data_IF_557169403770
#
_entry.id   IF_557169403770
#
_cell.length_a   1.000
_cell.length_b   1.000
_cell.length_c   1.000
_cell.angle_alpha   90.00
_cell.angle_beta   90.00
_cell.angle_gamma   90.00
#
_symmetry.space_group_name_H-M   'P 1'
#
loop_
_entity.id
_entity.type
_entity.pdbx_description
1 polymer ?
#
# COMPACT_ATOMS: atom_id res chain seq x y z
N UNK A 1 13.98 -22.83 0.12
CA UNK A 1 12.14 -23.43 0.42
C UNK A 1 11.99 -21.62 0.37
N UNK A 2 10.56 -21.90 -1.19
CA UNK A 2 10.19 -20.46 -1.65
C UNK A 2 8.52 -20.82 -0.64
N UNK A 3 7.81 -19.79 -0.39
CA UNK A 3 6.85 -20.19 -0.65
C UNK A 3 6.07 -18.74 -1.19
N UNK A 4 4.77 -19.69 -1.77
CA UNK A 4 3.59 -19.42 -3.26
C UNK A 4 2.66 -19.33 -2.66
N UNK A 5 2.00 -18.38 -2.73
CA UNK A 5 0.49 -17.96 -2.20
C UNK A 5 -0.10 -17.08 -3.16
N UNK A 6 -1.50 -16.69 -3.10
CA UNK A 6 -2.50 -15.23 -3.53
C UNK A 6 -2.83 -15.02 -1.94
N UNK A 7 -2.63 -13.63 -2.03
CA UNK A 7 -2.80 -12.46 -1.29
C UNK A 7 -4.52 -12.71 -0.93
N UNK A 8 -4.80 -12.82 -0.17
CA UNK A 8 -6.62 -12.58 0.50
C UNK A 8 -6.97 -11.31 -0.21
N UNK A 9 -8.40 -11.28 -0.54
CA UNK A 9 -8.97 -9.91 -0.68
C UNK A 9 -9.68 -9.39 0.51
N UNK A 10 -9.48 -7.94 1.01
CA UNK A 10 -8.92 -7.04 1.70
C UNK A 10 -8.87 -6.28 1.66
N UNK A 11 -8.94 -5.44 2.88
CA UNK A 11 -8.33 -3.66 2.90
C UNK A 11 -7.16 -3.68 3.60
N UNK A 12 -6.23 -3.43 2.76
CA UNK A 12 -4.91 -2.92 3.43
C UNK A 12 -4.20 -1.53 3.55
N UNK A 13 -3.54 -1.19 4.56
CA UNK A 13 -2.83 0.64 4.68
C UNK A 13 -1.25 -0.07 4.01
N UNK A 14 -0.85 0.36 3.40
CA UNK A 14 0.43 0.61 2.32
C UNK A 14 1.35 1.80 3.39
N UNK A 15 2.66 1.54 3.25
CA UNK A 15 3.46 2.39 3.36
C UNK A 15 4.68 2.04 3.27
N UNK A 16 5.51 3.25 3.46
CA UNK A 16 7.24 2.99 3.31
C UNK A 16 7.77 4.15 3.73
N UNK A 17 8.90 4.23 4.84
CA UNK A 17 10.08 5.16 5.46
C UNK A 17 11.19 5.16 4.25
N UNK A 18 11.84 6.44 4.05
CA UNK A 18 12.94 6.70 3.15
C UNK A 18 13.68 7.92 3.85
N UNK A 19 14.40 8.12 3.38
CA UNK A 19 15.42 8.79 3.89
C UNK A 19 15.88 9.72 2.46
N UNK A 20 15.18 11.14 2.83
CA UNK A 20 15.38 12.40 1.97
C UNK A 20 16.06 13.52 2.53
N UNK A 21 16.86 13.84 1.87
CA UNK A 21 17.91 15.74 2.18
C UNK A 21 17.87 15.33 4.02
N UNK A 22 18.43 14.18 4.42
CA UNK A 22 19.17 13.71 5.83
C UNK A 22 18.06 13.87 6.89
N UNK A 23 16.76 13.75 6.27
CA UNK A 23 15.32 12.83 6.79
C UNK A 23 14.54 11.81 6.77
N UNK A 24 14.14 11.22 7.57
CA UNK A 24 13.15 10.40 7.63
C UNK A 24 11.70 10.48 7.47
N UNK A 25 11.32 10.07 6.19
CA UNK A 25 9.87 10.38 5.34
C UNK A 25 9.39 9.37 5.44
N UNK A 26 7.86 9.82 5.45
CA UNK A 26 6.86 8.59 5.57
C UNK A 26 5.72 8.86 3.87
N UNK A 27 5.63 8.08 3.50
CA UNK A 27 4.71 7.76 2.69
C UNK A 27 3.62 6.81 3.22
N UNK A 28 2.24 6.79 3.18
CA UNK A 28 1.60 5.90 3.25
C UNK A 28 -0.28 6.09 2.82
N UNK A 29 -0.84 5.09 2.58
CA UNK A 29 -2.06 5.25 1.99
C UNK A 29 -3.09 3.73 1.89
N UNK A 30 -3.97 3.96 1.58
CA UNK A 30 -4.74 3.03 1.56
C UNK A 30 -5.14 2.21 0.34
N UNK A 31 -4.98 0.82 0.02
CA UNK A 31 -5.46 0.01 -0.73
C UNK A 31 -6.16 -1.25 -0.85
N UNK A 32 -6.60 -1.63 -1.87
CA UNK A 32 -7.58 -2.74 -1.79
C UNK A 32 -6.80 -3.87 -2.15
N UNK A 33 -6.79 -5.42 -1.71
CA UNK A 33 -6.33 -6.80 -2.19
C UNK A 33 -7.97 -7.10 -3.36
N UNK A 34 -7.68 -7.12 -3.88
CA UNK A 34 -8.68 -7.80 -5.08
C UNK A 34 -8.20 -9.35 -5.78
N UNK A 35 -9.22 -10.07 -5.69
CA UNK A 35 -8.95 -11.29 -6.27
C UNK A 35 -9.39 -11.18 -7.78
N UNK A 36 -8.16 -11.77 -8.52
CA UNK A 36 -8.73 -11.61 -10.37
C UNK A 36 -8.67 -13.37 -10.39
N UNK A 37 -9.78 -13.63 -11.28
CA UNK A 37 -9.52 -15.13 -12.16
C UNK A 37 -8.08 -15.99 -12.11
N UNK A 38 -8.31 -16.88 -12.17
CA UNK A 38 -6.97 -18.13 -11.49
C UNK A 38 -6.33 -17.62 -13.06
N UNK A 39 -6.53 -17.61 -14.30
CA UNK A 39 -5.80 -17.42 -15.23
C UNK A 39 -5.07 -16.09 -15.60
N UNK A 40 -5.20 -15.42 -15.10
CA UNK A 40 -4.51 -13.97 -15.32
C UNK A 40 -3.65 -14.29 -14.08
N UNK A 41 -3.72 -14.65 -13.02
CA UNK A 41 -2.74 -14.85 -11.58
C UNK A 41 -1.93 -15.67 -12.16
N UNK A 42 -2.47 -16.83 -12.89
CA UNK A 42 -0.96 -17.80 -13.60
C UNK A 42 -0.24 -17.10 -14.90
N UNK A 43 -1.17 -16.32 -16.03
CA UNK A 43 0.11 -15.29 -16.32
C UNK A 43 1.02 -14.41 -15.77
N UNK A 44 0.12 -13.82 -15.09
CA UNK A 44 1.44 -12.82 -13.99
C UNK A 44 2.74 -13.29 -13.63
N UNK A 45 2.28 -15.21 -13.22
CA UNK A 45 2.83 -15.53 -12.18
C UNK A 45 4.24 -16.21 -13.18
N UNK A 46 4.03 -16.64 -14.58
CA UNK A 46 4.52 -16.90 -15.36
C UNK A 46 5.50 -16.21 -16.09
N UNK A 47 4.75 -14.56 -16.03
CA UNK A 47 5.35 -13.43 -16.61
C UNK A 47 6.50 -12.78 -15.52
N UNK A 48 6.49 -12.80 -14.42
CA UNK A 48 7.22 -12.38 -13.38
C UNK A 48 7.88 -13.18 -12.89
N UNK A 49 7.59 -13.84 -11.95
CA UNK A 49 8.54 -14.95 -10.95
C UNK A 49 7.57 -16.19 -9.68
N UNK A 50 7.05 -17.12 -10.51
CA UNK A 50 6.42 -18.20 -10.46
C UNK A 50 6.53 -18.73 -9.08
N UNK A 51 7.74 -18.78 -8.39
CA UNK A 51 8.54 -18.85 -7.27
C UNK A 51 7.39 -18.20 -6.19
N UNK A 52 7.51 -16.37 -6.25
CA UNK A 52 7.28 -15.75 -5.33
C UNK A 52 5.68 -16.01 -4.41
N UNK A 53 5.09 -15.20 -3.77
CA UNK A 53 3.88 -14.88 -3.32
C UNK A 53 3.29 -13.64 -4.30
N UNK A 54 2.27 -13.53 -4.54
CA UNK A 54 1.83 -12.56 -5.61
C UNK A 54 0.41 -11.80 -4.84
N UNK A 55 0.46 -10.18 -4.96
CA UNK A 55 -0.80 -9.73 -4.50
C UNK A 55 -1.07 -9.09 -5.47
N UNK A 56 -2.32 -8.84 -5.57
CA UNK A 56 -3.10 -7.98 -6.78
C UNK A 56 -3.54 -6.48 -5.93
N UNK A 57 -3.09 -5.49 -5.84
CA UNK A 57 -3.49 -4.33 -5.08
C UNK A 57 -3.75 -3.68 -6.23
N UNK A 58 -4.95 -2.88 -5.51
CA UNK A 58 -5.03 -1.25 -6.25
C UNK A 58 -4.69 -0.10 -4.76
N UNK A 59 -3.78 0.90 -4.84
CA UNK A 59 -3.55 1.59 -4.64
C UNK A 59 -4.70 2.86 -4.70
N UNK A 60 -5.42 3.53 -4.07
CA UNK A 60 -6.52 4.22 -4.12
C UNK A 60 -5.94 5.60 -4.30
N UNK A 61 -6.37 6.35 -5.38
CA UNK A 61 -6.05 7.53 -5.88
C UNK A 61 -4.83 7.72 -5.95
N UNK A 62 -3.96 6.58 -6.08
CA UNK A 62 -2.40 7.05 -6.57
C UNK A 62 -2.06 6.23 -7.86
N UNK A 63 -1.78 6.63 -8.96
CA UNK A 63 -1.63 6.59 -10.59
C UNK A 63 -0.38 5.70 -10.36
N UNK A 64 -0.03 4.98 -11.45
CA UNK A 64 1.00 3.72 -11.36
C UNK A 64 2.14 4.94 -11.93
N UNK A 65 2.04 5.89 -12.49
CA UNK A 65 3.08 6.89 -12.68
C UNK A 65 3.17 7.28 -11.72
N UNK A 66 2.24 8.08 -11.27
CA UNK A 66 2.79 8.85 -9.79
C UNK A 66 3.29 7.77 -8.56
N UNK A 67 3.14 6.70 -8.77
CA UNK A 67 3.59 5.76 -7.76
C UNK A 67 5.15 5.26 -8.11
N UNK A 68 5.44 4.96 -9.59
CA UNK A 68 6.68 4.64 -9.99
C UNK A 68 7.65 6.16 -10.13
N UNK A 69 7.18 6.80 -10.34
CA UNK A 69 7.93 8.43 -10.24
C UNK A 69 7.95 8.72 -8.73
N UNK A 70 7.45 8.67 -7.47
CA UNK A 70 7.93 9.03 -6.30
C UNK A 70 8.00 8.00 -5.21
N UNK A 71 7.82 7.03 -5.36
CA UNK A 71 8.38 5.79 -4.42
C UNK A 71 9.60 5.89 -4.28
N UNK A 72 10.57 6.27 -3.17
CA UNK A 72 12.09 6.17 -3.20
C UNK A 72 12.27 4.75 -3.13
N UNK A 73 11.67 4.05 -3.46
CA UNK A 73 12.13 2.54 -3.11
C UNK A 73 11.51 1.06 -3.96
N UNK A 74 12.14 0.17 -3.69
CA UNK A 74 11.72 -1.09 -4.74
C UNK A 74 11.00 -1.90 -3.44
N UNK A 75 10.62 -1.90 -2.10
CA UNK A 75 9.53 -2.37 -1.39
C UNK A 75 8.41 -1.69 -0.91
N UNK A 76 7.67 -1.85 -0.79
CA UNK A 76 6.05 -1.57 0.28
C UNK A 76 6.19 -1.96 1.51
N UNK A 77 5.65 -1.60 2.39
CA UNK A 77 5.07 -3.00 3.92
C UNK A 77 3.68 -2.51 3.46
N UNK A 78 2.77 -3.40 3.87
CA UNK A 78 1.23 -3.84 3.63
C UNK A 78 0.88 -4.37 5.08
N UNK A 79 -0.29 -4.18 5.70
CA UNK A 79 -1.10 -4.56 6.64
C UNK A 79 -2.26 -4.54 6.72
N UNK A 80 -3.09 -5.53 6.76
CA UNK A 80 -4.55 -6.02 6.65
C UNK A 80 -4.82 -5.22 7.96
N UNK A 81 -6.50 -4.81 7.53
CA UNK A 81 -7.48 -4.47 8.72
C UNK A 81 -9.07 -5.01 8.13
N UNK A 82 -9.70 -5.11 9.53
CA UNK A 82 -11.02 -5.58 9.43
C UNK A 82 -12.00 -5.44 8.49
N UNK A 83 -11.68 -3.76 8.34
CA UNK A 83 -12.96 -2.89 7.66
C UNK A 83 -12.47 -1.58 6.47
N UNK A 84 -12.78 -1.19 5.64
CA UNK A 84 -12.95 -0.16 5.43
C UNK A 84 -12.75 1.02 6.38
N UNK A 85 -13.54 1.11 7.29
CA UNK A 85 -13.50 2.11 8.66
C UNK A 85 -12.24 2.16 9.49
N UNK A 86 -12.09 0.53 9.65
CA UNK A 86 -10.77 0.59 10.59
C UNK A 86 -9.69 0.65 10.20
N UNK A 87 -9.15 0.20 8.87
CA UNK A 87 -8.19 0.97 7.58
C UNK A 87 -8.00 2.17 7.65
N UNK A 88 -8.74 2.82 7.57
CA UNK A 88 -8.68 4.51 7.60
C UNK A 88 -8.46 4.73 8.75
N UNK A 89 -8.82 4.58 9.85
CA UNK A 89 -8.53 4.92 11.35
C UNK A 89 -7.19 4.26 11.51
N UNK A 90 -6.70 3.27 10.83
CA UNK A 90 -5.49 2.88 11.55
C UNK A 90 -4.36 3.66 10.85
N UNK A 91 -4.83 4.18 9.67
CA UNK A 91 -3.74 4.59 9.03
C UNK A 91 -3.58 5.62 9.25
N UNK A 92 -4.70 7.05 10.02
CA UNK A 92 -4.00 7.65 10.46
C UNK A 92 -3.57 7.70 12.09
N UNK A 93 -3.88 6.94 12.56
CA UNK A 93 -3.33 6.54 13.85
C UNK A 93 -1.91 5.79 13.41
N UNK A 94 -1.51 5.28 12.71
CA UNK A 94 0.14 5.44 12.24
C UNK A 94 0.70 6.90 11.79
N UNK A 95 -0.13 7.52 10.90
CA UNK A 95 0.31 8.83 10.66
C UNK A 95 0.86 9.40 11.69
N UNK A 96 -0.07 9.66 12.64
CA UNK A 96 -0.13 10.81 13.75
C UNK A 96 1.02 10.10 14.30
N UNK A 97 1.54 8.77 14.61
CA UNK A 97 2.88 8.28 15.29
C UNK A 97 4.12 8.61 15.00
N UNK A 98 4.07 8.44 13.30
CA UNK A 98 5.62 8.55 12.63
C UNK A 98 5.23 9.95 12.44
N UNK A 99 4.25 10.78 12.68
CA UNK A 99 4.92 12.58 12.86
C UNK A 99 5.01 12.64 14.18
N UNK A 100 4.50 12.07 15.18
CA UNK A 100 4.61 12.72 16.94
C UNK A 100 6.25 12.05 16.81
N UNK A 101 6.66 10.68 16.55
CA UNK A 101 8.23 10.67 16.35
C UNK A 101 9.05 11.21 15.29
N UNK A 102 8.91 12.18 14.85
CA UNK A 102 9.95 13.25 14.01
C UNK A 102 9.56 12.94 12.45
N UNK A 103 8.82 11.74 12.01
CA UNK A 103 8.78 11.78 10.33
C UNK A 103 8.13 12.96 9.55
N UNK A 104 9.13 13.06 8.93
CA UNK A 104 7.82 13.96 7.60
C UNK A 104 6.76 12.71 7.31
N UNK A 105 5.70 13.28 7.27
CA UNK A 105 4.69 12.45 6.82
C UNK A 105 3.98 12.98 5.90
N UNK A 106 3.38 11.67 4.70
CA UNK A 106 3.12 11.92 3.53
C UNK A 106 1.57 11.25 3.28
N UNK A 107 0.55 11.69 3.33
CA UNK A 107 -0.83 10.78 3.20
C UNK A 107 -0.65 10.77 1.73
N UNK A 108 -0.86 9.69 1.00
CA UNK A 108 -1.27 9.53 0.04
C UNK A 108 -2.64 9.09 -0.49
N UNK A 109 -3.00 9.79 -2.14
CA UNK A 109 -4.04 9.06 -2.77
C UNK A 109 -5.45 9.51 -2.10
N UNK A 110 -6.52 8.85 -2.21
CA UNK A 110 -7.69 9.12 -1.61
C UNK A 110 -8.20 7.56 -0.41
N UNK A 111 -9.68 8.17 0.29
CA UNK A 111 -9.81 6.29 0.31
C UNK A 111 -10.57 5.96 -0.57
N UNK A 112 -11.14 4.78 0.20
CA UNK A 112 -11.87 3.47 -0.90
C UNK A 112 -12.59 4.44 -1.82
N UNK A 113 -13.23 3.91 -3.19
CA UNK A 113 -14.14 4.94 -3.84
C UNK A 113 -13.97 6.08 -4.24
N UNK A 114 -12.59 6.84 -4.56
CA UNK A 114 -12.26 8.55 -4.66
C UNK A 114 -12.36 9.04 -3.25
N UNK A 115 -13.28 8.71 -2.16
CA UNK A 115 -13.58 9.70 -1.14
C UNK A 115 -12.36 10.27 -0.86
N UNK A 116 -12.35 11.63 -1.24
CA UNK A 116 -11.23 12.35 -0.17
C UNK A 116 -10.93 12.56 1.68
N UNK A 117 -9.81 12.62 1.69
CA UNK A 117 -9.69 12.96 3.37
C UNK A 117 -10.45 13.96 3.92
N UNK A 118 -10.50 13.57 5.06
CA UNK A 118 -11.27 14.47 6.58
C UNK A 118 -10.43 15.85 6.47
N UNK A 119 -10.81 16.84 5.99
CA UNK A 119 -10.12 18.14 6.51
C UNK A 119 -9.38 17.83 7.65
N UNK A 120 -8.08 18.78 8.28
CA UNK A 120 -7.67 18.66 9.29
C UNK A 120 -8.29 19.39 10.00
#
# INVERSE_FOLDING_TARGET
>A
STLRGISKPGEIVWSRVYIEDGKLKMDLGRAGVVELPQEETERRWNETTVQWPIMHAVTYGVSRDQLMAKHKSNHIQVAYANSEAEADKAMFVKAALAADLGLEVKICGTRKNGKSWPSA
#
